data_IF_346619920686
#
_entry.id   IF_346619920686
#
_cell.length_a   1.000
_cell.length_b   1.000
_cell.length_c   1.000
_cell.angle_alpha   90.00
_cell.angle_beta   90.00
_cell.angle_gamma   90.00
#
_symmetry.space_group_name_H-M   'P 1'
#
loop_
_entity.id
_entity.type
_entity.pdbx_description
1 polymer ?
#
# COMPACT_ATOMS: atom_id res chain seq x y z
N UNK A 1 -6.70 3.33 9.25
CA UNK A 1 -6.41 2.51 7.67
C UNK A 1 -7.80 2.85 6.68
N UNK A 2 -7.40 2.70 5.45
CA UNK A 2 -7.84 2.92 4.29
C UNK A 2 -7.99 1.43 3.48
N UNK A 3 -9.09 1.28 2.48
CA UNK A 3 -9.06 -0.09 1.32
C UNK A 3 -8.09 -0.21 0.76
N UNK A 4 -6.79 0.47 0.86
CA UNK A 4 -5.61 0.40 0.12
C UNK A 4 -4.11 0.25 1.38
N UNK A 5 -4.74 0.25 2.79
CA UNK A 5 -3.79 0.30 3.65
C UNK A 5 -3.68 1.24 4.80
N UNK A 6 -2.46 1.61 5.44
CA UNK A 6 -2.66 2.84 5.71
C UNK A 6 -2.57 4.37 5.61
N UNK A 7 -3.17 4.97 5.58
CA UNK A 7 -2.48 6.24 5.30
C UNK A 7 -1.94 7.15 6.27
N UNK A 8 -0.75 8.14 6.10
CA UNK A 8 -0.13 8.74 6.63
C UNK A 8 -0.58 9.19 7.75
N UNK A 9 -1.61 10.30 7.29
CA UNK A 9 -2.05 10.88 8.96
C UNK A 9 -4.08 10.53 8.85
N UNK A 10 -4.06 11.30 9.58
CA UNK A 10 -5.78 12.02 8.97
C UNK A 10 -6.18 12.93 8.55
N UNK A 11 -4.81 13.73 8.67
CA UNK A 11 -4.58 15.27 8.19
C UNK A 11 -4.76 15.25 6.41
N UNK A 12 -5.59 15.66 5.99
CA UNK A 12 -5.60 16.01 4.64
C UNK A 12 -4.84 17.97 3.64
N UNK A 13 -3.73 17.74 4.47
CA UNK A 13 -3.02 18.97 3.73
C UNK A 13 -2.88 19.43 2.89
N UNK A 14 -2.61 18.54 2.40
CA UNK A 14 -1.50 18.38 0.75
C UNK A 14 -0.60 17.92 0.90
N UNK A 15 0.07 17.86 2.25
CA UNK A 15 1.73 17.52 2.01
C UNK A 15 1.67 16.21 1.67
N UNK A 16 2.69 15.47 1.10
CA UNK A 16 2.78 14.07 0.33
C UNK A 16 2.83 13.23 1.57
N UNK A 17 2.98 13.39 2.65
CA UNK A 17 3.35 12.75 3.93
C UNK A 17 1.76 12.68 4.79
N UNK A 18 1.01 13.21 4.30
CA UNK A 18 -0.66 13.35 4.93
C UNK A 18 -1.41 12.61 3.86
N UNK A 19 -2.66 12.40 4.64
CA UNK A 19 -3.71 12.10 3.84
C UNK A 19 -4.20 12.53 2.14
N UNK A 20 -4.60 11.45 1.15
CA UNK A 20 -5.00 10.02 1.44
C UNK A 20 -2.83 9.16 0.98
N UNK A 21 -2.15 10.05 0.97
CA UNK A 21 -1.09 9.32 0.80
C UNK A 21 -0.47 8.33 1.67
N UNK A 22 -0.31 6.86 1.07
CA UNK A 22 0.47 5.31 2.37
C UNK A 22 1.50 5.31 1.46
N UNK A 23 2.84 4.93 2.36
CA UNK A 23 4.04 5.03 1.85
C UNK A 23 4.39 3.26 2.07
N UNK A 24 5.00 3.02 1.32
CA UNK A 24 5.58 1.14 1.83
C UNK A 24 6.07 1.22 3.13
N UNK A 25 7.42 1.97 3.77
CA UNK A 25 8.06 2.14 5.09
C UNK A 25 6.67 2.44 6.16
N UNK A 26 6.01 2.65 5.94
CA UNK A 26 4.65 2.93 6.91
C UNK A 26 4.09 1.93 7.24
N UNK A 27 3.73 1.16 6.20
CA UNK A 27 2.87 -0.13 5.85
C UNK A 27 3.78 -1.28 6.25
N UNK A 28 4.88 -1.41 6.31
CA UNK A 28 6.02 -2.32 7.01
C UNK A 28 6.02 -2.47 8.91
N UNK A 29 6.49 -1.05 8.68
CA UNK A 29 6.95 -1.13 10.19
C UNK A 29 5.78 -0.97 11.19
N UNK A 30 4.48 -0.86 10.64
CA UNK A 30 3.00 -0.80 11.53
C UNK A 30 2.52 -2.24 11.27
N UNK A 31 3.11 -2.76 10.13
CA UNK A 31 2.07 -4.64 10.05
C UNK A 31 3.42 -5.39 10.70
N UNK A 32 4.97 -5.20 10.74
CA UNK A 32 5.71 -6.04 12.13
C UNK A 32 5.57 -5.45 13.35
N UNK A 33 4.79 -4.31 13.64
CA UNK A 33 4.50 -3.38 15.38
C UNK A 33 3.16 -4.88 15.53
N UNK A 34 2.40 -5.31 14.30
CA UNK A 34 1.13 -5.55 14.80
C UNK A 34 1.47 -6.92 15.27
N UNK A 35 2.22 -7.72 14.28
CA UNK A 35 2.79 -9.46 14.21
C UNK A 35 3.53 -9.42 15.88
N UNK A 36 4.24 -8.20 16.43
CA UNK A 36 5.25 -8.27 17.40
C UNK A 36 4.12 -8.73 18.53
N UNK A 37 3.13 -7.95 18.86
CA UNK A 37 1.97 -7.51 19.38
C UNK A 37 0.89 -8.43 19.60
N UNK A 38 0.99 -9.32 18.79
CA UNK A 38 0.18 -10.71 18.44
C UNK A 38 -1.03 -9.87 17.98
N UNK A 39 -1.45 -8.71 17.27
CA UNK A 39 -2.31 -8.70 16.80
C UNK A 39 -1.96 -9.34 15.02
N UNK A 40 -1.95 -10.34 14.45
CA UNK A 40 -2.18 -10.87 14.03
C UNK A 40 -3.27 -10.80 12.59
N UNK A 41 -4.08 -10.67 12.81
CA UNK A 41 -5.23 -10.86 11.92
C UNK A 41 -5.13 -9.48 11.15
N UNK A 42 -4.66 -8.51 11.75
CA UNK A 42 -4.55 -6.90 11.98
C UNK A 42 -3.69 -6.45 10.70
N UNK A 43 -2.66 -7.26 11.15
CA UNK A 43 -1.19 -7.36 10.46
C UNK A 43 -1.74 -8.01 8.91
N UNK A 44 -2.43 -9.08 8.64
CA UNK A 44 -1.91 -9.87 7.32
C UNK A 44 -3.38 -8.81 6.46
N UNK A 45 -4.24 -7.87 7.04
CA UNK A 45 -5.37 -7.73 6.82
C UNK A 45 -4.98 -6.18 5.83
N UNK A 46 -4.42 -5.77 6.96
CA UNK A 46 -3.61 -4.62 6.32
C UNK A 46 -2.39 -4.87 5.10
N UNK A 47 -1.64 -5.54 5.49
CA UNK A 47 -0.38 -6.59 4.26
C UNK A 47 -0.93 -6.50 3.01
N UNK A 48 -2.23 -7.74 2.94
CA UNK A 48 -3.42 -8.00 1.90
C UNK A 48 -4.02 -6.36 1.20
N UNK A 49 -4.09 -5.87 1.54
CA UNK A 49 -4.96 -3.82 1.23
C UNK A 49 -4.01 -3.84 0.63
N UNK A 50 -2.58 -3.39 1.17
CA UNK A 50 -1.74 -2.89 0.39
C UNK A 50 -0.74 -3.66 -0.21
N UNK A 51 -0.88 -5.08 -0.98
CA UNK A 51 -0.19 -5.30 -1.63
C UNK A 51 -0.76 -5.51 -2.57
N UNK A 52 -2.43 -5.35 -2.57
CA UNK A 52 -3.51 -5.63 -3.36
C UNK A 52 -3.16 -4.47 -4.27
N UNK A 53 -3.16 -3.44 -3.61
CA UNK A 53 -3.02 -1.83 -4.04
C UNK A 53 -1.93 -1.96 -5.40
N UNK A 54 -0.77 -2.36 -4.93
CA UNK A 54 0.53 -2.05 -5.51
C UNK A 54 0.25 -3.48 -7.00
N UNK A 55 -0.36 -3.96 -6.49
CA UNK A 55 -0.41 -4.88 -7.78
C UNK A 55 -1.58 -4.32 -8.53
N UNK A 56 -2.80 -4.40 -8.13
CA UNK A 56 -3.47 -3.61 -9.22
C UNK A 56 -3.02 -2.42 -9.83
N UNK A 57 -1.98 -1.87 -9.37
CA UNK A 57 -1.56 -0.33 -9.96
C UNK A 57 -0.62 -0.93 -11.07
N UNK A 58 0.13 -1.56 -10.46
CA UNK A 58 1.21 -2.23 -11.23
C UNK A 58 0.67 -3.56 -13.08
N UNK A 59 -0.72 -3.98 -12.90
CA UNK A 59 -1.26 -4.52 -13.41
C UNK A 59 -1.82 -3.26 -14.70
N UNK A 60 -2.37 -2.33 -14.18
CA UNK A 60 -2.90 -1.32 -14.96
C UNK A 60 -1.77 -0.13 -15.35
N UNK A 61 -0.67 0.12 -15.20
CA UNK A 61 0.53 0.83 -15.45
C UNK A 61 1.88 -0.17 -16.16
N UNK A 62 1.97 -0.79 -15.46
CA UNK A 62 3.50 -1.51 -16.04
C UNK A 62 4.24 -0.79 -14.89
N UNK A 63 4.22 -0.33 -14.07
CA UNK A 63 5.23 0.45 -12.73
C UNK A 63 4.87 0.03 -11.48
N UNK A 64 5.87 -0.04 -10.61
CA UNK A 64 5.77 0.48 -8.86
C UNK A 64 6.27 1.56 -8.76
N UNK A 65 5.60 2.28 -7.67
CA UNK A 65 5.80 3.79 -7.51
C UNK A 65 6.45 3.67 -6.02
N UNK A 66 6.82 5.30 -5.83
CA UNK A 66 7.58 5.68 -4.28
C UNK A 66 6.58 5.51 -3.67
N UNK A 67 4.97 6.29 -4.03
CA UNK A 67 3.91 6.30 -2.95
C UNK A 67 2.50 5.89 -3.64
N UNK A 68 1.28 5.85 -2.69
CA UNK A 68 -0.07 5.38 -3.51
C UNK A 68 -0.86 6.29 -2.36
N UNK A 69 -2.13 6.63 -3.30
CA UNK A 69 -3.28 6.85 -2.46
C UNK A 69 -4.09 5.83 -2.32
N UNK A 70 -4.25 5.70 -0.95
CA UNK A 70 -4.62 4.52 -0.29
C UNK A 70 -5.98 4.49 0.15
N UNK A 71 -6.79 5.71 -0.34
CA UNK A 71 -8.54 6.07 -0.09
C UNK A 71 -9.01 5.27 -1.63
N UNK A 72 -8.13 6.10 -2.38
CA UNK A 72 -8.90 5.54 -4.27
C UNK A 72 -8.59 4.17 -4.30
N UNK A 73 -6.92 4.03 -3.41
CA UNK A 73 -6.44 2.82 -4.11
C UNK A 73 -5.79 2.39 -6.04
N UNK A 74 -4.92 3.79 -5.92
CA UNK A 74 -4.13 4.44 -7.34
C UNK A 74 -3.17 4.93 -7.09
N UNK A 75 -2.34 4.52 -7.66
CA UNK A 75 -0.51 5.30 -8.09
C UNK A 75 -1.01 7.40 -8.33
N UNK A 76 -1.92 7.63 -8.98
CA UNK A 76 -2.45 8.51 -8.88
C UNK A 76 -2.38 9.92 -7.54
N UNK A 77 -1.55 11.21 -8.05
CA UNK A 77 -1.27 12.16 -7.22
C UNK A 77 -2.15 13.45 -7.37
N UNK A 78 -3.54 13.17 -8.20
CA UNK A 78 -4.15 14.16 -8.95
C UNK A 78 -5.17 14.69 -7.95
N UNK A 79 -5.64 14.57 -6.95
CA UNK A 79 -6.66 14.83 -5.87
C UNK A 79 -6.32 15.96 -5.06
N UNK A 80 -5.17 15.29 -4.35
CA UNK A 80 -4.62 15.82 -3.19
C UNK A 80 -3.44 16.83 -2.84
N UNK A 81 -2.50 16.24 -3.51
CA UNK A 81 -0.89 16.99 -3.56
C UNK A 81 -0.71 18.72 -3.64
N UNK A 82 -0.49 19.23 -2.62
CA UNK A 82 -0.05 20.53 -3.17
C UNK A 82 1.13 20.87 -2.59
N UNK A 83 1.89 20.01 -1.60
CA UNK A 83 3.27 20.34 -0.64
C UNK A 83 4.47 18.85 -1.30
N UNK A 84 5.32 19.07 -1.66
CA UNK A 84 6.25 18.16 -2.54
C UNK A 84 6.24 17.85 -3.58
N UNK A 85 7.01 16.62 -4.17
CA UNK A 85 7.64 16.40 -5.55
C UNK A 85 5.84 16.23 -6.56
N UNK A 86 5.86 17.01 -7.41
CA UNK A 86 4.58 16.18 -8.32
C UNK A 86 4.67 15.62 -9.12
N UNK A 87 5.99 14.65 -9.09
CA UNK A 87 5.71 13.71 -9.52
C UNK A 87 5.79 12.40 -8.83
N UNK A 88 5.56 10.65 -9.28
CA UNK A 88 5.51 9.93 -8.35
C UNK A 88 6.88 8.85 -9.00
N UNK A 89 7.78 8.65 -8.25
CA UNK A 89 9.13 7.95 -8.80
C UNK A 89 8.67 6.88 -9.20
N UNK A 90 9.08 6.14 -10.40
CA UNK A 90 8.62 4.86 -11.36
C UNK A 90 9.66 4.03 -10.70
N UNK A 91 9.86 2.68 -10.29
CA UNK A 91 10.77 1.96 -9.64
C UNK A 91 10.98 2.58 -8.01
N UNK A 92 11.15 1.63 -6.88
CA UNK A 92 11.36 2.34 -5.82
C UNK A 92 11.84 1.72 -4.71
N UNK A 93 13.16 1.33 -3.93
CA UNK A 93 13.39 0.55 -3.42
C UNK A 93 12.43 0.28 -2.34
N UNK A 94 11.96 0.84 -1.38
CA UNK A 94 11.20 0.43 -0.33
C UNK A 94 10.07 0.17 -1.17
N UNK A 95 9.37 0.23 -1.88
CA UNK A 95 7.84 -0.25 -2.66
C UNK A 95 8.20 -1.32 -3.03
N UNK A 96 9.37 -2.13 -3.60
CA UNK A 96 10.02 -3.51 -3.62
C UNK A 96 10.48 -4.26 -2.51
N UNK A 97 10.50 -3.44 -1.64
CA UNK A 97 11.13 -4.25 -0.13
C UNK A 97 9.64 -4.47 0.35
N UNK A 98 9.33 -3.48 0.60
CA UNK A 98 8.02 -3.80 1.29
C UNK A 98 7.21 -4.66 0.76
N UNK A 99 7.18 -4.81 -0.62
CA UNK A 99 6.24 -6.06 -1.35
C UNK A 99 6.67 -7.40 -0.98
N UNK A 100 7.84 -7.19 -1.04
CA UNK A 100 8.26 -8.70 -0.90
C UNK A 100 8.39 -9.36 -0.08
N UNK A 101 8.79 -8.55 1.23
CA UNK A 101 9.11 -8.83 2.72
C UNK A 101 7.47 -8.99 3.44
N UNK A 102 6.25 -8.10 3.04
CA UNK A 102 5.08 -8.26 3.43
C UNK A 102 4.15 -9.55 2.94
N UNK A 103 4.81 -9.68 1.54
CA UNK A 103 4.21 -10.85 0.61
C UNK A 103 4.33 -12.35 1.35
N UNK A 104 5.65 -12.45 1.51
CA UNK A 104 6.73 -13.46 2.27
C UNK A 104 6.28 -14.08 3.89
N UNK A 105 5.81 -13.33 4.31
CA UNK A 105 5.21 -13.33 5.84
C UNK A 105 3.60 -13.37 5.69
N UNK A 106 2.96 -13.59 4.29
CA UNK A 106 1.46 -14.06 4.87
C UNK A 106 1.30 -15.33 4.93
N UNK A 107 0.77 -16.12 5.56
CA UNK A 107 0.11 -17.21 5.54
C UNK A 107 0.06 -17.97 3.78
N UNK A 108 0.21 -19.05 3.85
CA UNK A 108 -0.25 -19.36 2.02
C UNK A 108 -1.73 -19.38 2.04
N UNK A 109 -2.58 -19.63 2.76
CA UNK A 109 -3.80 -19.32 2.87
C UNK A 109 -4.67 -17.88 2.28
N UNK A 110 -3.78 -16.96 2.61
CA UNK A 110 -4.46 -15.75 2.73
C UNK A 110 -3.52 -15.13 1.39
N UNK A 111 -2.57 -15.71 1.02
CA UNK A 111 -1.47 -14.83 -0.43
C UNK A 111 -2.90 -14.72 -1.27
N UNK A 112 -3.75 -15.84 -1.62
CA UNK A 112 -4.35 -15.82 -2.45
C UNK A 112 -4.97 -14.77 -2.60
N UNK A 113 -5.75 -13.70 -1.33
CA UNK A 113 -6.53 -12.74 -1.33
C UNK A 113 -5.94 -11.03 -2.00
N UNK A 114 -4.85 -11.42 -2.19
CA UNK A 114 -3.78 -10.34 -2.49
C UNK A 114 -4.08 -10.39 -4.00
N UNK A 115 -4.33 -11.41 -4.64
CA UNK A 115 -4.55 -12.17 -6.30
C UNK A 115 -6.04 -11.26 -6.38
N UNK A 116 -7.30 -11.82 -4.95
CA UNK A 116 -8.76 -11.80 -5.23
C UNK A 116 -8.81 -10.28 -4.82
N UNK A 117 -8.91 -9.33 -5.74
CA UNK A 117 -9.04 -8.27 -5.79
C UNK A 117 -10.87 -8.11 -5.84
N UNK A 118 -11.33 -7.27 -5.60
CA UNK A 118 -12.66 -6.57 -5.49
C UNK A 118 -13.40 -7.21 -6.31
N UNK A 119 -13.68 -8.56 -6.59
CA UNK A 119 -14.09 -9.37 -7.61
C UNK A 119 -13.81 -9.56 -8.73
N UNK A 120 -12.09 -8.80 -9.52
CA UNK A 120 -11.36 -8.79 -10.33
C UNK A 120 -9.88 -9.97 -10.19
N UNK A 121 -10.08 -10.95 -10.95
CA UNK A 121 -9.33 -11.98 -11.12
C UNK A 121 -8.11 -11.37 -11.30
N UNK A 122 -6.89 -11.12 -10.81
CA UNK A 122 -5.60 -11.24 -11.44
C UNK A 122 -5.45 -12.53 -12.47
N UNK A 123 -5.18 -12.95 -13.68
CA UNK A 123 -4.28 -13.21 -14.38
C UNK A 123 -3.33 -14.37 -13.67
#
# INVERSE_FOLDING_TARGET
ERAGGLQTSTNPSGSQWDAPFGWAPVQLIAVEGLRRYGYRQEADRVSINFLSLVLKDFIAHNTIVEKYDVAARTSSLGAGLRFGYGSNEIGFGWTNAAFTELYSQLPAGQRAKVLGLDGVGVP
#
